data_IF_494126718572
#
_entry.id   IF_494126718572
#
_cell.length_a   1.000
_cell.length_b   1.000
_cell.length_c   1.000
_cell.angle_alpha   90.00
_cell.angle_beta   90.00
_cell.angle_gamma   90.00
#
_symmetry.space_group_name_H-M   'P 1'
#
loop_
_entity.id
_entity.type
_entity.pdbx_description
1 polymer ?
#
# COMPACT_ATOMS: atom_id res chain seq x y z
N UNK A 1 -16.42 11.39 14.70
CA UNK A 1 -16.31 10.87 14.06
C UNK A 1 -16.02 11.85 12.87
N UNK A 2 -14.98 11.46 12.54
CA UNK A 2 -14.85 12.69 10.79
C UNK A 2 -15.41 11.95 9.93
N UNK A 3 -16.13 12.58 9.18
CA UNK A 3 -16.62 12.22 7.89
C UNK A 3 -16.16 11.03 7.01
N UNK A 4 -14.67 11.32 6.46
CA UNK A 4 -13.36 10.17 6.08
C UNK A 4 -13.87 8.78 6.97
N UNK A 5 -13.86 8.94 8.30
CA UNK A 5 -13.62 7.22 8.98
C UNK A 5 -14.79 7.08 8.90
N UNK A 6 -16.19 7.75 9.14
CA UNK A 6 -17.73 6.78 8.88
C UNK A 6 -17.86 6.57 7.47
N UNK A 7 -17.43 7.06 6.24
CA UNK A 7 -17.39 6.57 5.04
C UNK A 7 -16.58 5.35 4.64
N UNK A 8 -15.10 5.28 5.53
CA UNK A 8 -14.45 3.93 5.58
C UNK A 8 -15.22 2.88 6.09
N UNK A 9 -16.00 3.60 7.71
CA UNK A 9 -16.50 2.10 8.20
C UNK A 9 -17.74 1.39 7.63
N UNK A 10 -18.44 2.27 6.95
CA UNK A 10 -19.47 1.85 6.00
C UNK A 10 -18.85 1.09 4.63
N UNK A 11 -18.01 1.53 4.01
CA UNK A 11 -17.79 0.81 3.13
C UNK A 11 -17.32 -0.85 3.09
N UNK A 12 -16.52 -0.70 4.27
CA UNK A 12 -15.61 -1.85 5.16
C UNK A 12 -16.91 -2.37 5.60
N UNK A 13 -18.29 -2.27 5.76
CA UNK A 13 -19.29 -3.04 6.24
C UNK A 13 -19.73 -3.54 5.03
N UNK A 14 -19.87 -3.16 4.07
CA UNK A 14 -20.79 -3.04 2.61
C UNK A 14 -19.74 -4.16 1.91
N UNK A 15 -18.34 -4.09 1.76
CA UNK A 15 -17.13 -5.01 1.24
C UNK A 15 -17.26 -6.32 1.77
N UNK A 16 -17.51 -6.55 3.40
CA UNK A 16 -17.68 -7.84 3.66
C UNK A 16 -18.76 -8.75 4.06
N UNK A 17 -19.78 -8.10 3.27
CA UNK A 17 -20.73 -9.11 2.67
C UNK A 17 -21.40 -8.53 1.61
N UNK A 18 -20.69 -8.00 0.74
CA UNK A 18 -21.37 -8.03 -0.76
C UNK A 18 -21.26 -9.79 -1.30
N UNK A 19 -22.87 -9.96 -1.72
CA UNK A 19 -22.61 -10.82 -2.67
C UNK A 19 -23.06 -10.54 -4.11
N UNK A 20 -22.85 -9.40 -4.29
CA UNK A 20 -23.24 -8.97 -5.69
C UNK A 20 -21.46 -7.37 -6.12
N UNK A 21 -21.50 -7.49 -7.37
CA UNK A 21 -20.98 -6.44 -8.01
C UNK A 21 -21.25 -5.31 -7.61
N UNK A 22 -22.58 -4.78 -7.78
CA UNK A 22 -22.65 -3.76 -7.33
C UNK A 22 -22.44 -3.27 -5.99
N UNK A 23 -22.62 -4.12 -4.82
CA UNK A 23 -22.24 -3.58 -3.74
C UNK A 23 -20.77 -3.49 -3.60
N UNK A 24 -20.20 -3.75 -4.03
CA UNK A 24 -18.45 -4.13 -4.39
C UNK A 24 -18.23 -2.69 -4.97
N UNK A 25 -19.19 -2.24 -5.99
CA UNK A 25 -18.97 -1.21 -6.71
C UNK A 25 -19.46 0.06 -6.01
N UNK A 26 -20.07 0.19 -4.48
CA UNK A 26 -20.73 0.90 -3.99
C UNK A 26 -19.54 0.93 -2.76
N UNK A 27 -18.67 0.09 -2.32
CA UNK A 27 -17.86 -0.09 -1.63
C UNK A 27 -16.78 0.52 -2.12
N UNK A 28 -16.27 0.62 -3.11
CA UNK A 28 -15.43 1.23 -3.49
C UNK A 28 -15.26 2.33 -4.10
N UNK A 29 -16.32 2.95 -4.17
CA UNK A 29 -17.04 4.22 -4.24
C UNK A 29 -16.69 5.10 -3.17
N UNK A 30 -17.23 4.61 -1.69
CA UNK A 30 -17.30 4.79 -0.41
C UNK A 30 -15.61 4.95 -0.02
N UNK A 31 -14.84 3.73 -0.55
CA UNK A 31 -13.28 4.21 0.03
C UNK A 31 -12.85 5.11 -1.08
N UNK A 32 -12.70 5.42 -2.34
CA UNK A 32 -12.51 6.66 -2.75
C UNK A 32 -12.70 8.04 -2.80
N UNK A 33 -13.64 7.78 -1.86
CA UNK A 33 -14.19 9.24 -1.06
C UNK A 33 -13.70 9.46 -0.17
N UNK A 34 -13.54 8.66 1.11
CA UNK A 34 -12.76 8.36 2.14
C UNK A 34 -11.31 8.64 1.88
N UNK A 35 -10.40 7.89 0.99
CA UNK A 35 -9.21 8.29 0.60
C UNK A 35 -9.35 10.04 0.31
N UNK A 36 -9.97 10.52 -0.50
CA UNK A 36 -10.16 11.84 -1.05
C UNK A 36 -10.31 12.90 -0.15
N UNK A 37 -10.65 12.12 1.21
CA UNK A 37 -10.76 13.14 2.10
C UNK A 37 -9.53 13.05 3.25
N UNK A 38 -8.43 12.44 2.79
CA UNK A 38 -7.21 11.94 3.79
C UNK A 38 -6.88 10.58 4.32
N UNK A 39 -8.57 9.80 4.63
CA UNK A 39 -8.22 8.27 5.14
C UNK A 39 -6.55 7.51 4.85
N UNK A 40 -6.02 7.20 5.22
CA UNK A 40 -4.64 6.30 5.12
C UNK A 40 -5.22 5.03 4.71
N UNK A 41 -6.11 4.22 5.60
CA UNK A 41 -6.35 2.84 5.49
C UNK A 41 -7.65 2.48 4.26
N UNK A 42 -8.33 3.61 4.00
CA UNK A 42 -8.85 3.98 2.62
C UNK A 42 -8.94 4.02 1.32
N UNK A 43 -7.93 4.65 1.56
CA UNK A 43 -7.09 4.33 0.29
C UNK A 43 -5.79 2.94 0.21
N UNK A 44 -5.75 2.58 1.16
CA UNK A 44 -5.15 1.17 0.92
C UNK A 44 -6.15 0.28 0.63
N UNK A 45 -6.97 0.18 0.87
CA UNK A 45 -8.02 -0.67 0.86
C UNK A 45 -8.90 -0.21 -0.47
N UNK A 46 -8.98 1.06 -0.98
CA UNK A 46 -8.81 1.20 -2.68
C UNK A 46 -8.10 0.85 -3.35
N UNK A 47 -6.78 0.84 -2.94
CA UNK A 47 -5.39 0.53 -4.04
C UNK A 47 -5.87 -1.05 -4.58
N UNK A 48 -5.89 -1.63 -3.00
CA UNK A 48 -6.37 -3.44 -3.09
C UNK A 48 -7.30 -3.96 -3.86
N UNK A 49 -8.26 -3.14 -3.70
CA UNK A 49 -10.03 -3.31 -5.09
C UNK A 49 -9.51 -3.10 -6.17
N UNK A 50 -8.97 -1.76 -6.64
CA UNK A 50 -8.59 -1.33 -7.99
C UNK A 50 -7.50 -2.58 -8.22
N UNK A 51 -6.28 -2.96 -7.72
CA UNK A 51 -5.57 -3.94 -8.29
C UNK A 51 -6.47 -5.23 -8.32
N UNK A 52 -7.01 -5.26 -8.01
CA UNK A 52 -8.05 -6.73 -8.05
C UNK A 52 -9.10 -6.67 -9.04
N UNK A 53 -9.62 -5.29 -9.59
CA UNK A 53 -10.85 -5.23 -9.80
C UNK A 53 -11.90 -5.59 -9.59
N UNK A 54 -12.21 -5.28 -8.38
CA UNK A 54 -13.24 -5.83 -7.07
C UNK A 54 -14.48 -4.25 -7.61
N UNK A 55 -15.34 -4.26 -7.82
CA UNK A 55 -16.27 -3.30 -7.79
C UNK A 55 -15.63 -1.78 -8.69
N UNK A 56 -14.45 -2.07 -9.39
CA UNK A 56 -14.33 -0.73 -9.95
C UNK A 56 -13.45 -1.59 -11.20
N UNK A 57 -12.72 -1.49 -12.21
CA UNK A 57 -12.09 -1.88 -13.35
C UNK A 57 -10.82 -2.18 -12.70
N UNK A 58 -9.68 -3.03 -13.22
CA UNK A 58 -8.49 -3.18 -12.86
C UNK A 58 -7.82 -2.02 -13.60
N UNK A 59 -6.88 -1.44 -12.67
CA UNK A 59 -6.02 -0.31 -12.61
C UNK A 59 -4.45 -0.28 -11.93
N UNK A 60 -3.87 -1.73 -12.00
CA UNK A 60 -2.43 -1.62 -11.42
C UNK A 60 -1.61 -0.10 -11.23
N UNK A 61 -1.81 0.33 -12.20
CA UNK A 61 -0.88 2.11 -11.63
C UNK A 61 -1.83 3.13 -10.75
N UNK A 62 -2.79 2.92 -11.25
CA UNK A 62 -3.72 3.66 -10.15
C UNK A 62 -3.76 2.95 -8.79
N UNK A 63 -3.46 1.53 -8.52
CA UNK A 63 -3.80 1.21 -7.21
C UNK A 63 -2.00 1.39 -6.34
N UNK A 64 -1.33 1.44 -6.78
CA UNK A 64 0.19 1.70 -6.59
C UNK A 64 0.03 3.30 -6.30
N UNK A 65 -0.55 3.77 -7.26
CA UNK A 65 -0.46 5.10 -6.38
C UNK A 65 -1.41 5.67 -5.20
N UNK A 66 -2.32 4.59 -4.89
CA UNK A 66 -3.11 4.78 -3.55
C UNK A 66 -2.36 4.25 -2.59
N UNK A 67 -1.96 3.19 -2.98
CA UNK A 67 -0.96 2.12 -1.59
C UNK A 67 0.16 3.00 -1.25
N UNK A 68 0.82 4.15 -2.43
CA UNK A 68 2.29 5.23 -2.12
C UNK A 68 1.16 6.13 -0.88
N UNK A 69 0.32 6.82 -1.31
CA UNK A 69 -0.22 7.44 -0.36
C UNK A 69 -1.09 7.10 0.48
N UNK A 70 -0.89 5.65 0.68
CA UNK A 70 -1.36 5.34 1.62
C UNK A 70 -0.41 5.07 2.97
N UNK A 71 0.53 4.48 2.52
CA UNK A 71 2.10 4.28 3.13
C UNK A 71 2.60 5.57 3.54
N UNK A 72 2.42 6.62 2.80
CA UNK A 72 3.20 8.02 2.63
C UNK A 72 2.77 8.98 3.84
N UNK A 73 1.28 8.70 3.24
CA UNK A 73 0.31 10.25 4.06
C UNK A 73 -0.02 9.44 4.88
N UNK A 74 -0.75 8.05 5.27
CA UNK A 74 -1.93 7.51 5.75
C UNK A 74 -0.80 6.71 6.89
N UNK A 75 0.45 6.33 6.88
CA UNK A 75 0.65 5.54 8.12
C UNK A 75 0.60 3.97 7.31
N UNK A 76 -0.34 3.62 6.44
CA UNK A 76 -0.59 2.40 6.05
C UNK A 76 0.42 1.31 5.92
N UNK A 77 1.08 0.83 6.89
CA UNK A 77 1.55 -0.73 6.70
C UNK A 77 1.89 -1.66 5.97
N UNK A 78 0.24 -1.84 6.09
CA UNK A 78 -0.36 -2.76 4.64
C UNK A 78 0.43 -2.46 3.05
N UNK A 79 0.17 -1.69 2.71
CA UNK A 79 0.22 -0.81 1.71
C UNK A 79 2.10 -0.91 1.47
N UNK A 80 2.65 0.22 2.36
CA UNK A 80 3.92 -0.42 2.44
C UNK A 80 4.14 -1.45 1.76
N UNK A 81 3.46 -2.58 2.60
CA UNK A 81 3.90 -3.78 2.32
C UNK A 81 3.70 -4.81 1.36
N UNK A 82 2.59 -4.14 0.30
CA UNK A 82 2.13 -4.68 -0.64
C UNK A 82 2.39 -3.81 -2.05
N UNK A 83 3.39 -2.40 -1.65
CA UNK A 83 4.67 -1.99 -2.83
C UNK A 83 5.71 -2.85 -2.44
N UNK A 84 5.85 -3.56 -1.56
CA UNK A 84 7.24 -3.99 -1.24
C UNK A 84 7.63 -5.31 -2.01
N UNK A 85 6.01 -6.25 -2.38
CA UNK A 85 5.76 -7.24 -2.99
C UNK A 85 5.56 -7.09 -4.06
N UNK A 86 4.89 -5.74 -4.72
CA UNK A 86 4.82 -5.78 -5.79
C UNK A 86 5.84 -5.21 -6.75
N UNK A 87 7.23 -4.88 -6.33
CA UNK A 87 8.58 -4.59 -6.80
C UNK A 87 9.14 -5.71 -6.81
N UNK A 88 9.18 -6.62 -5.53
CA UNK A 88 9.87 -7.53 -6.00
C UNK A 88 9.51 -8.31 -6.85
N UNK A 89 7.89 -8.66 -7.02
CA UNK A 89 7.69 -9.92 -7.95
C UNK A 89 7.52 -9.06 -9.66
N UNK A 90 7.59 -8.26 -9.20
CA UNK A 90 7.62 -7.59 -10.78
C UNK A 90 6.01 -7.48 -11.38
N UNK A 91 5.38 -7.00 -10.62
CA UNK A 91 4.24 -7.33 -10.81
C UNK A 91 3.30 -6.48 -11.43
N UNK A 92 3.84 -5.37 -12.20
CA UNK A 92 3.55 -4.22 -12.53
C UNK A 92 4.97 -3.80 -13.64
N UNK A 93 5.80 -3.55 -12.95
CA UNK A 93 6.99 -2.98 -13.51
C UNK A 93 8.36 -4.73 -13.62
N UNK A 94 9.42 -4.25 -14.43
CA UNK A 94 10.64 -4.70 -13.96
C UNK A 94 10.48 -5.04 -12.44
N UNK A 95 10.84 -6.45 -11.85
CA UNK A 95 11.96 -6.77 -10.38
C UNK A 95 12.47 -5.84 -10.48
N UNK A 96 12.67 -4.82 -8.97
CA UNK A 96 13.11 -3.93 -8.87
C UNK A 96 13.45 -4.17 -7.10
N UNK A 97 14.59 -4.96 -7.26
CA UNK A 97 15.24 -5.43 -5.31
C UNK A 97 15.00 -4.12 -4.43
N UNK A 98 15.75 -3.35 -5.36
CA UNK A 98 16.36 -2.10 -4.25
C UNK A 98 14.77 -1.22 -3.39
N UNK A 99 13.93 -1.25 -5.16
CA UNK A 99 12.98 -0.76 -4.35
C UNK A 99 12.15 -1.11 -3.34
N UNK A 100 11.66 -2.94 -3.34
CA UNK A 100 11.21 -3.68 -2.73
C UNK A 100 11.60 -3.90 -1.57
N UNK A 101 13.09 -3.63 -1.27
CA UNK A 101 13.66 -3.21 0.49
C UNK A 101 13.12 -2.35 0.96
N UNK A 102 13.32 -1.19 0.13
CA UNK A 102 13.06 0.25 0.61
C UNK A 102 11.51 -0.11 1.72
N UNK A 103 10.78 0.04 0.14
CA UNK A 103 9.46 -0.02 1.10
C UNK A 103 8.86 -1.25 2.00
N UNK A 104 9.69 -2.34 2.08
CA UNK A 104 9.57 -3.54 3.19
C UNK A 104 10.34 -2.73 4.97
N UNK A 105 11.37 -1.48 4.38
CA UNK A 105 12.09 -1.09 5.74
C UNK A 105 11.00 0.03 6.12
N UNK A 106 10.56 0.39 5.21
CA UNK A 106 9.46 1.57 5.76
C UNK A 106 8.07 0.86 6.72
N UNK A 107 7.82 -0.58 5.74
CA UNK A 107 6.47 -1.08 6.33
C UNK A 107 6.83 -1.63 7.83
N UNK A 108 8.65 -2.19 7.89
CA UNK A 108 8.76 -2.48 9.38
C UNK A 108 8.54 -1.19 10.53
N UNK A 109 9.18 -0.08 9.89
CA UNK A 109 9.08 1.08 10.82
C UNK A 109 7.57 1.48 11.13
N UNK A 110 6.55 1.30 10.08
CA UNK A 110 4.97 1.63 10.81
C UNK A 110 4.64 0.15 11.11
N UNK A 111 5.09 -0.51 11.95
CA UNK A 111 4.75 -1.38 12.50
C UNK A 111 4.43 -3.17 12.15
N UNK A 112 4.99 -3.26 10.95
CA UNK A 112 4.42 -4.60 10.76
C UNK A 112 5.78 -5.54 10.48
N UNK A 113 5.78 -6.29 11.76
CA UNK A 113 6.83 -6.90 11.65
C UNK A 113 7.05 -8.35 11.02
N UNK A 114 5.97 -8.39 10.15
CA UNK A 114 5.77 -9.92 9.43
C UNK A 114 6.57 -10.08 8.38
N UNK A 115 7.14 -8.40 7.98
CA UNK A 115 8.11 -8.26 7.14
C UNK A 115 9.58 -8.86 6.89
N UNK A 116 9.97 -8.88 8.19
CA UNK A 116 11.29 -9.21 8.55
C UNK A 116 12.07 -10.32 7.68
N UNK A 117 11.44 -11.24 7.59
CA UNK A 117 11.75 -12.59 6.71
C UNK A 117 12.02 -12.23 5.42
N UNK A 118 11.53 -11.03 4.70
CA UNK A 118 10.99 -10.88 3.45
C UNK A 118 12.36 -9.66 3.27
N UNK A 119 12.87 -8.93 4.34
CA UNK A 119 14.09 -7.64 4.35
C UNK A 119 15.29 -8.78 4.43
N UNK A 120 15.21 -10.09 5.48
CA UNK A 120 16.15 -10.72 5.73
C UNK A 120 16.63 -11.38 4.63
N UNK A 121 15.30 -12.30 3.44
CA UNK A 121 16.03 -12.90 2.19
C UNK A 121 16.39 -11.98 1.37
N UNK A 122 15.58 -10.91 1.27
CA UNK A 122 16.59 -9.64 -0.10
C UNK A 122 17.65 -9.27 0.29
N UNK A 123 17.87 -8.97 1.79
CA UNK A 123 19.53 -8.80 1.90
C UNK A 123 20.41 -9.60 1.88
N UNK A 124 20.07 -10.75 2.02
CA UNK A 124 21.26 -11.75 1.76
C UNK A 124 21.24 -12.14 0.43
N UNK A 125 20.08 -11.66 -0.83
CA UNK A 125 20.57 -12.27 -2.13
C UNK A 125 21.17 -11.02 -3.23
N UNK A 126 20.95 -9.80 -2.34
CA UNK A 126 21.56 -8.57 -2.83
C UNK A 126 22.50 -8.08 -2.79
N UNK A 127 23.59 -7.80 -3.60
CA UNK A 127 24.77 -7.32 -3.74
C UNK A 127 24.89 -5.91 -2.84
N UNK A 128 26.01 -5.56 -2.59
CA UNK A 128 26.85 -4.39 -1.50
C UNK A 128 26.15 -3.13 -2.45
N UNK A 129 26.11 -2.99 -4.03
CA UNK A 129 25.86 -1.50 -4.58
C UNK A 129 24.22 -2.15 -4.20
N UNK A 130 23.32 -2.74 -4.91
CA UNK A 130 21.67 -2.72 -4.20
C UNK A 130 21.25 -2.40 -3.51
N UNK A 131 22.09 -2.83 -2.34
CA UNK A 131 21.67 -2.55 -1.23
C UNK A 131 21.77 -1.39 -0.79
N UNK A 132 22.91 -0.70 -0.78
CA UNK A 132 23.22 0.91 -0.63
C UNK A 132 21.92 1.82 -1.59
N UNK A 133 21.63 1.53 -2.88
CA UNK A 133 20.69 1.81 -3.09
C UNK A 133 19.56 1.60 -2.55
N UNK A 134 19.04 0.67 -2.02
CA UNK A 134 17.87 0.37 -0.93
C UNK A 134 17.96 1.19 0.14
N UNK A 135 18.52 1.70 0.86
CA UNK A 135 18.70 2.08 2.03
C UNK A 135 19.00 4.03 1.67
N UNK A 136 19.07 4.17 0.37
CA UNK A 136 19.16 5.96 -0.35
C UNK A 136 17.57 5.67 -0.64
N UNK A 137 16.78 5.08 -1.18
CA UNK A 137 15.17 5.43 -1.55
C UNK A 137 14.24 4.98 0.23
N UNK A 138 14.97 3.69 1.17
CA UNK A 138 14.31 4.24 2.17
C UNK A 138 14.31 5.33 2.64
N UNK A 139 15.96 6.20 2.92
CA UNK A 139 15.67 7.46 3.38
C UNK A 139 14.66 8.30 3.15
N UNK A 140 14.65 8.55 1.43
CA UNK A 140 13.63 9.41 1.02
C UNK A 140 12.56 9.31 1.34
N UNK A 141 11.81 7.63 1.07
CA UNK A 141 10.75 7.56 1.69
C UNK A 141 10.26 7.70 3.06
N UNK A 142 11.16 7.33 4.18
CA UNK A 142 10.66 8.11 5.46
C UNK A 142 11.00 9.31 6.04
N UNK A 143 11.70 9.63 4.77
CA UNK A 143 11.46 11.79 5.10
C UNK A 143 10.32 12.24 4.10
N UNK A 144 9.52 11.56 3.47
CA UNK A 144 8.67 11.99 2.49
C UNK A 144 7.16 10.93 3.42
N UNK A 145 7.35 10.26 4.48
CA UNK A 145 6.15 9.99 5.08
C UNK A 145 5.64 10.75 6.31
N UNK A 146 4.68 11.48 6.64
CA UNK A 146 4.46 12.37 7.35
C UNK A 146 4.24 11.90 8.87
N UNK A 147 5.01 10.66 8.67
CA UNK A 147 4.34 9.70 10.39
C UNK A 147 5.90 9.85 11.04
N UNK A 148 6.68 9.49 10.16
CA UNK A 148 7.90 9.37 10.56
C UNK A 148 9.41 10.27 10.00
N UNK A 149 9.01 11.42 9.54
CA UNK A 149 9.74 12.76 9.90
C UNK A 149 10.50 13.04 11.00
#
# INVERSE_FOLDING_TARGET
MNEAQALFETARRIAAVAESEEELTTAAGLMRQSAELGHGAAAGAFGTMVMRGQGVASDPELALRYWTQAALDGADADSAFRLGMACRDGLICTQDLAAALAWFLLARDLLHDVVLPDIDSLQYEMDEATRAEAYSLYDHLRENSEHLR
#
